data_IF_757505976322
#
_entry.id   IF_757505976322
#
_cell.length_a   1.000
_cell.length_b   1.000
_cell.length_c   1.000
_cell.angle_alpha   90.00
_cell.angle_beta   90.00
_cell.angle_gamma   90.00
#
_symmetry.space_group_name_H-M   'P 1'
#
loop_
_entity.id
_entity.type
_entity.pdbx_description
1 polymer ?
#
# COMPACT_ATOMS: atom_id res chain seq x y z
N UNK A 1 13.03 -22.57 -10.04
CA UNK A 1 12.25 -20.75 -10.47
C UNK A 1 11.30 -20.52 -9.07
N UNK A 2 11.50 -19.01 -8.26
CA UNK A 2 11.21 -18.77 -7.37
C UNK A 2 9.29 -18.80 -7.37
N UNK A 3 8.78 -19.23 -6.53
CA UNK A 3 7.25 -18.98 -6.60
C UNK A 3 6.69 -17.21 -6.87
N UNK A 4 5.37 -17.42 -7.29
CA UNK A 4 5.15 -15.95 -7.77
C UNK A 4 4.90 -15.30 -6.76
N UNK A 5 4.10 -14.11 -6.53
CA UNK A 5 3.63 -13.25 -5.71
C UNK A 5 3.14 -11.85 -6.43
N UNK A 6 1.56 -12.06 -5.80
CA UNK A 6 0.72 -10.53 -6.62
C UNK A 6 1.17 -9.66 -5.38
N UNK A 7 2.04 -8.31 -5.29
CA UNK A 7 2.24 -7.25 -4.79
C UNK A 7 1.15 -6.24 -4.97
N UNK A 8 0.76 -6.00 -4.11
CA UNK A 8 -0.32 -5.10 -4.11
C UNK A 8 0.63 -2.87 -3.31
N UNK A 9 0.93 -2.77 -4.63
CA UNK A 9 1.59 -1.40 -4.94
C UNK A 9 0.92 -0.36 -4.96
N UNK A 10 0.91 0.80 -3.78
CA UNK A 10 0.45 1.79 -4.53
C UNK A 10 2.08 3.25 -4.87
N UNK A 11 2.80 2.89 -4.63
CA UNK A 11 4.06 3.99 -5.09
C UNK A 11 4.35 4.88 -3.82
N UNK A 12 3.29 4.46 -3.00
CA UNK A 12 4.28 5.08 -1.12
C UNK A 12 5.00 4.62 -0.29
N UNK A 13 5.26 4.65 0.23
CA UNK A 13 6.54 4.15 1.51
C UNK A 13 6.43 2.77 1.57
N UNK A 14 5.46 2.40 2.20
CA UNK A 14 5.37 0.93 2.72
C UNK A 14 4.88 -0.04 1.47
N UNK A 15 4.18 0.28 0.02
CA UNK A 15 3.98 -0.66 -0.53
C UNK A 15 5.22 -0.81 -1.31
N UNK A 16 5.90 0.00 -1.65
CA UNK A 16 7.46 -0.22 -1.90
C UNK A 16 8.62 -1.39 -1.48
N UNK A 17 8.09 -0.22 0.07
CA UNK A 17 8.81 -2.11 0.83
C UNK A 17 8.51 -3.09 1.24
N UNK A 18 7.52 -3.25 0.70
CA UNK A 18 6.83 -4.93 0.57
C UNK A 18 7.18 -5.13 -0.69
N UNK A 19 7.30 -4.39 -1.63
CA UNK A 19 7.87 -4.53 -3.01
C UNK A 19 9.40 -5.39 -2.94
N UNK A 20 10.29 -4.37 -1.95
CA UNK A 20 11.28 -4.82 -2.18
C UNK A 20 11.96 -6.04 -1.51
N UNK A 21 10.79 -6.28 -0.34
CA UNK A 21 10.94 -7.45 0.55
C UNK A 21 10.70 -8.60 0.15
N UNK A 22 9.74 -8.58 -1.09
CA UNK A 22 8.81 -9.27 -1.71
C UNK A 22 10.31 -10.19 -3.05
N UNK A 23 10.74 -9.62 -3.70
CA UNK A 23 11.53 -9.49 -4.74
C UNK A 23 12.73 -10.70 -3.99
N UNK A 24 12.57 -10.79 -2.35
CA UNK A 24 13.82 -11.66 -1.95
C UNK A 24 13.52 -12.77 -2.14
N UNK A 25 12.21 -13.15 -1.98
CA UNK A 25 11.32 -14.64 -1.94
C UNK A 25 10.63 -15.16 -3.62
N UNK A 26 10.41 -13.90 -4.39
CA UNK A 26 9.01 -14.20 -4.67
C UNK A 26 9.28 -13.51 -6.62
N UNK A 27 8.87 -13.96 -7.21
CA UNK A 27 8.80 -13.30 -8.61
C UNK A 27 7.45 -12.80 -8.81
N UNK A 28 7.90 -11.46 -8.52
CA UNK A 28 6.90 -10.43 -8.38
C UNK A 28 6.06 -9.84 -9.02
N UNK A 29 4.67 -9.67 -9.37
CA UNK A 29 3.95 -9.10 -10.08
C UNK A 29 3.09 -7.71 -9.51
N UNK A 30 3.12 -6.16 -9.66
CA UNK A 30 3.38 -5.53 -9.19
C UNK A 30 1.36 -5.32 -9.48
N UNK A 31 0.55 -4.76 -8.57
CA UNK A 31 -1.03 -4.79 -8.64
C UNK A 31 -1.11 -2.95 -7.94
N UNK A 32 -1.30 -2.14 -9.43
CA UNK A 32 -1.80 -1.07 -8.83
C UNK A 32 -3.45 -0.84 -9.19
N UNK A 33 -3.61 0.38 -8.27
CA UNK A 33 -5.54 0.64 -8.54
C UNK A 33 -5.64 2.31 -8.63
N UNK A 34 -6.14 3.15 -9.59
CA UNK A 34 -7.23 3.82 -9.88
C UNK A 34 -7.83 4.02 -9.60
N UNK A 35 -8.57 4.70 -8.41
CA UNK A 35 -10.17 4.11 -7.55
C UNK A 35 -10.63 5.29 -7.26
N UNK A 36 -10.19 6.77 -7.99
CA UNK A 36 -11.08 8.30 -8.04
C UNK A 36 -10.31 8.85 -7.03
N UNK A 37 -8.68 8.53 -6.63
CA UNK A 37 -8.23 8.89 -5.52
C UNK A 37 -7.74 10.30 -5.85
N UNK A 38 -7.04 11.39 -4.93
CA UNK A 38 -7.10 12.93 -4.94
C UNK A 38 -5.53 13.02 -5.86
N UNK A 39 -4.96 12.07 -5.89
CA UNK A 39 -3.30 12.43 -6.31
C UNK A 39 -3.19 11.32 -6.96
N UNK A 40 -2.27 10.84 -8.43
CA UNK A 40 -2.16 9.82 -9.38
C UNK A 40 -0.74 9.88 -9.25
N UNK A 41 -0.23 10.88 -8.43
CA UNK A 41 1.27 10.79 -8.69
C UNK A 41 1.74 9.53 -7.87
N UNK A 42 0.98 9.16 -6.90
CA UNK A 42 1.67 7.44 -6.47
C UNK A 42 1.56 7.06 -7.68
N UNK A 43 0.53 6.60 -8.32
CA UNK A 43 0.35 5.65 -9.80
C UNK A 43 2.09 5.82 -10.51
N UNK A 44 2.52 7.33 -10.71
CA UNK A 44 3.67 7.49 -11.25
C UNK A 44 4.68 6.96 -10.77
N UNK A 45 4.41 6.99 -9.89
CA UNK A 45 5.94 6.47 -8.43
C UNK A 45 5.81 4.81 -8.94
N UNK A 46 4.85 4.35 -8.59
CA UNK A 46 4.89 2.88 -8.56
C UNK A 46 4.93 2.49 -10.37
N UNK A 47 4.33 2.71 -11.66
CA UNK A 47 5.26 2.66 -12.67
C UNK A 47 6.76 2.84 -12.76
N UNK A 48 7.04 3.91 -12.44
CA UNK A 48 8.82 4.37 -12.23
C UNK A 48 9.68 2.93 -11.39
N UNK A 49 9.29 3.00 -10.04
CA UNK A 49 9.63 1.77 -8.96
C UNK A 49 9.62 0.47 -9.89
N UNK A 50 8.61 -0.15 -10.73
CA UNK A 50 8.43 -1.65 -10.89
C UNK A 50 9.05 -1.56 -12.01
N UNK A 51 9.39 -0.31 -13.30
CA UNK A 51 10.27 -0.02 -14.12
C UNK A 51 11.65 -0.52 -13.94
N UNK A 52 12.06 0.19 -13.00
CA UNK A 52 13.42 -0.16 -12.48
C UNK A 52 14.02 -1.44 -11.91
N UNK A 53 12.69 -2.15 -10.94
CA UNK A 53 12.76 -2.84 -10.15
C UNK A 53 12.76 -4.06 -10.99
N UNK A 54 12.10 -4.01 -12.75
CA UNK A 54 12.42 -5.30 -13.89
C UNK A 54 10.88 -6.11 -13.49
N UNK A 55 9.66 -4.96 -12.27
CA UNK A 55 8.62 -6.25 -12.33
C UNK A 55 7.69 -5.77 -13.21
N UNK A 56 7.33 -6.81 -13.48
CA UNK A 56 5.83 -6.78 -14.13
C UNK A 56 4.44 -5.72 -13.61
N UNK A 57 3.68 -4.66 -14.05
CA UNK A 57 2.82 -3.90 -13.05
C UNK A 57 1.80 -3.97 -14.27
N UNK A 58 0.65 -3.77 -13.69
CA UNK A 58 -0.60 -4.11 -13.77
C UNK A 58 -1.17 -3.01 -13.13
N UNK A 59 -2.17 -1.66 -14.38
CA UNK A 59 -2.93 -0.81 -13.34
C UNK A 59 -4.43 -1.69 -13.60
N UNK A 60 -5.13 -1.22 -12.33
CA UNK A 60 -6.70 -1.76 -12.45
C UNK A 60 -7.41 -0.79 -12.30
N UNK A 61 -8.73 -0.39 -12.89
CA UNK A 61 -9.33 0.82 -12.59
C UNK A 61 -10.44 0.61 -12.07
N UNK A 62 -10.89 1.08 -11.03
CA UNK A 62 -12.34 0.87 -10.04
C UNK A 62 -12.92 2.40 -9.86
N UNK A 63 -14.05 2.50 -9.88
CA UNK A 63 -14.71 3.78 -9.62
C UNK A 63 -15.00 3.65 -7.92
N UNK A 64 -14.43 3.31 -7.10
CA UNK A 64 -14.93 4.00 -5.71
C UNK A 64 -15.21 5.32 -5.58
N UNK A 65 -15.14 6.47 -6.47
CA UNK A 65 -15.31 8.12 -6.02
C UNK A 65 -16.90 8.31 -6.02
N UNK A 66 -16.96 7.67 -6.82
CA UNK A 66 -18.67 7.67 -7.28
C UNK A 66 -19.59 7.04 -5.86
N UNK A 67 -19.10 6.46 -5.09
CA UNK A 67 -19.46 6.06 -3.51
C UNK A 67 -18.97 7.38 -2.70
N UNK A 68 -18.56 7.92 -2.68
CA UNK A 68 -17.98 8.50 -1.49
C UNK A 68 -17.67 8.31 -0.46
N UNK A 69 -17.92 9.59 0.41
CA UNK A 69 -17.78 9.18 2.07
C UNK A 69 -16.23 9.20 2.97
N UNK A 70 -15.22 9.61 1.46
CA UNK A 70 -13.59 9.24 2.40
C UNK A 70 -13.22 10.65 1.77
N UNK A 71 -12.50 11.79 2.72
CA UNK A 71 -11.64 12.72 2.32
C UNK A 71 -10.51 12.29 1.36
N UNK A 72 -10.20 10.95 1.07
CA UNK A 72 -9.29 10.61 0.03
C UNK A 72 -10.01 10.74 -1.46
N UNK A 73 -11.15 9.97 -1.42
CA UNK A 73 -12.08 9.87 -3.21
C UNK A 73 -13.09 10.88 -3.47
N UNK A 74 -13.60 11.78 -2.22
CA UNK A 74 -14.51 13.06 -2.22
C UNK A 74 -13.87 14.59 -2.02
N UNK A 75 -13.61 15.10 -2.77
CA UNK A 75 -13.11 16.51 -2.90
C UNK A 75 -13.70 17.58 -1.81
N UNK A 76 -15.33 17.31 -1.67
CA UNK A 76 -16.10 18.14 -1.03
C UNK A 76 -15.96 18.18 0.35
N UNK A 77 -14.82 16.80 1.00
CA UNK A 77 -14.34 16.72 2.41
C UNK A 77 -12.80 17.14 2.70
N UNK A 78 -12.54 18.05 3.23
CA UNK A 78 -11.03 18.55 3.78
C UNK A 78 -9.92 17.49 4.20
N UNK A 79 -8.95 17.14 3.64
CA UNK A 79 -8.07 16.00 4.61
C UNK A 79 -7.64 17.35 5.42
N UNK A 80 -7.72 16.26 6.94
CA UNK A 80 -7.23 17.12 7.88
C UNK A 80 -5.71 16.89 8.20
N UNK A 81 -5.20 18.49 8.89
CA UNK A 81 -3.95 18.37 9.13
C UNK A 81 -3.43 18.12 10.45
N UNK A 82 -4.32 17.97 10.79
CA UNK A 82 -4.12 17.10 12.31
C UNK A 82 -4.60 15.54 12.56
N UNK A 83 -4.34 15.43 13.87
CA UNK A 83 -4.66 13.44 13.99
C UNK A 83 -5.98 13.80 14.38
N UNK A 84 -6.62 12.78 14.20
CA UNK A 84 -8.09 12.22 14.34
C UNK A 84 -8.11 11.29 15.45
N UNK A 85 -9.34 11.19 16.24
CA UNK A 85 -9.28 10.09 16.81
C UNK A 85 -10.93 9.46 15.86
N UNK A 86 -10.41 7.78 16.27
CA UNK A 86 -11.48 6.87 15.98
C UNK A 86 -10.86 6.37 14.31
N UNK A 87 -11.97 6.05 13.76
CA UNK A 87 -11.61 6.25 12.30
C UNK A 87 -11.70 7.39 11.50
N UNK A 88 -10.52 7.73 11.12
CA UNK A 88 -10.30 9.03 10.35
C UNK A 88 -11.18 9.43 9.40
N UNK A 89 -11.34 10.23 8.81
CA UNK A 89 -11.92 11.21 7.57
C UNK A 89 -11.63 10.09 5.81
N UNK A 90 -10.13 9.98 6.09
CA UNK A 90 -9.27 9.40 5.07
C UNK A 90 -9.24 8.23 4.52
N UNK A 91 -10.33 7.58 6.01
CA UNK A 91 -10.43 5.97 5.46
C UNK A 91 -11.23 5.93 4.29
N UNK A 92 -11.32 5.41 3.16
CA UNK A 92 -11.95 4.65 2.25
C UNK A 92 -12.64 3.41 2.50
N UNK A 93 -13.89 3.43 2.58
CA UNK A 93 -14.81 2.08 2.97
C UNK A 93 -14.41 0.92 1.97
N UNK A 94 -13.77 0.21 2.95
CA UNK A 94 -13.97 -1.38 2.43
C UNK A 94 -12.67 -1.78 0.72
N UNK A 95 -11.89 -0.71 1.55
CA UNK A 95 -10.96 -0.33 -0.04
C UNK A 95 -9.34 -1.67 0.16
N UNK A 96 -9.31 -2.23 1.19
CA UNK A 96 -8.38 -3.16 1.34
C UNK A 96 -9.16 -4.36 0.99
N UNK A 97 -10.44 -4.59 1.24
CA UNK A 97 -11.26 -5.68 0.89
C UNK A 97 -11.05 -5.53 -0.86
N UNK A 98 -12.02 -4.85 -1.28
CA UNK A 98 -12.03 -4.90 -2.80
C UNK A 98 -10.63 -4.96 -3.65
N UNK A 99 -9.30 -4.27 -3.29
CA UNK A 99 -8.19 -4.51 -3.79
C UNK A 99 -7.45 -6.17 -3.69
N UNK A 100 -7.70 -6.50 -2.13
CA UNK A 100 -8.05 -7.85 -2.03
C UNK A 100 -8.35 -8.77 -2.84
N UNK A 101 -9.82 -8.97 -3.41
CA UNK A 101 -10.72 -9.43 -3.75
C UNK A 101 -9.96 -9.48 -5.45
N UNK A 102 -9.40 -8.05 -6.44
CA UNK A 102 -8.78 -8.26 -7.68
C UNK A 102 -7.29 -8.90 -7.29
N UNK A 103 -6.47 -9.14 -6.22
CA UNK A 103 -5.51 -9.56 -6.08
C UNK A 103 -5.64 -11.28 -6.12
N UNK A 104 -6.84 -11.25 -5.12
CA UNK A 104 -7.04 -12.81 -5.83
C UNK A 104 -7.27 -13.68 -6.90
N UNK A 105 -8.47 -12.63 -7.61
CA UNK A 105 -8.50 -13.12 -8.83
C UNK A 105 -7.01 -13.02 -9.65
N UNK A 106 -6.28 -12.20 -9.53
CA UNK A 106 -5.19 -12.21 -10.17
C UNK A 106 -3.93 -13.07 -9.90
N UNK A 107 -4.15 -13.56 -8.78
CA UNK A 107 -3.00 -14.54 -7.72
C UNK A 107 -3.55 -15.80 -8.72
N UNK A 108 -4.77 -16.10 -9.09
CA UNK A 108 -5.44 -17.30 -9.55
C UNK A 108 -4.70 -17.24 -11.16
N UNK A 109 -4.97 -16.21 -11.46
CA UNK A 109 -4.75 -16.36 -13.39
C UNK A 109 -3.47 -16.13 -13.38
N UNK A 110 -2.44 -15.86 -12.81
CA UNK A 110 -1.02 -15.54 -12.43
C UNK A 110 -0.35 -17.11 -12.23
N UNK A 111 -1.34 -17.67 -11.66
CA UNK A 111 -0.60 -18.78 -10.74
C UNK A 111 0.36 -18.50 -9.73
N UNK A 112 0.15 -16.82 -9.04
CA UNK A 112 0.70 -16.94 -8.11
C UNK A 112 0.37 -17.66 -6.61
N UNK A 113 1.82 -17.76 -5.48
CA UNK A 113 1.06 -18.48 -4.75
C UNK A 113 1.17 -17.63 -3.23
N UNK A 114 1.26 -16.33 -3.28
CA UNK A 114 1.09 -15.54 -2.62
C UNK A 114 0.39 -13.94 -3.01
N UNK A 115 -0.26 -13.28 -2.23
CA UNK A 115 -0.61 -11.63 -1.98
C UNK A 115 -0.12 -11.33 -0.97
N UNK A 116 0.67 -9.96 -1.37
CA UNK A 116 1.94 -9.49 -0.46
C UNK A 116 1.03 -7.75 -0.27
N UNK A 117 1.22 -7.63 0.70
CA UNK A 117 0.47 -6.03 0.94
C UNK A 117 0.57 -5.66 2.36
N UNK A 118 0.82 -4.02 2.16
CA UNK A 118 2.23 -3.45 3.18
C UNK A 118 0.94 -2.51 3.86
N UNK A 119 0.16 -3.20 4.52
CA UNK A 119 -0.98 -2.82 6.17
C UNK A 119 0.43 -2.61 7.28
N UNK A 120 -0.44 -1.81 8.05
CA UNK A 120 0.49 -1.56 9.56
C UNK A 120 -0.44 -1.46 10.42
N UNK A 121 -0.50 -2.05 11.58
CA UNK A 121 -1.48 -2.03 12.53
C UNK A 121 -1.39 -1.02 13.21
N UNK A 122 0.08 -0.83 13.49
CA UNK A 122 0.79 0.28 14.31
C UNK A 122 0.78 1.79 14.38
N UNK A 123 1.01 2.11 13.36
CA UNK A 123 0.39 3.39 12.67
C UNK A 123 -0.58 4.02 12.08
N UNK A 124 -1.56 3.07 11.71
CA UNK A 124 -3.12 3.14 11.37
C UNK A 124 -4.16 2.37 11.89
N UNK A 125 -3.72 2.13 13.36
CA UNK A 125 -5.14 1.23 14.11
C UNK A 125 -6.08 1.99 13.84
N UNK A 126 -6.63 3.02 13.22
CA UNK A 126 -7.96 3.20 13.18
C UNK A 126 -8.33 3.20 11.82
N UNK A 127 -7.64 2.39 10.65
CA UNK A 127 -8.53 1.52 9.64
C UNK A 127 -8.62 -0.03 10.14
N UNK A 128 -10.30 -0.24 9.94
CA UNK A 128 -10.99 -1.37 10.50
C UNK A 128 -10.27 -2.73 9.59
N UNK A 129 -9.81 -2.46 8.15
CA UNK A 129 -9.00 -3.51 6.96
C UNK A 129 -7.70 -3.34 6.99
N UNK A 130 -7.29 -3.09 8.06
CA UNK A 130 -5.12 -2.96 8.05
C UNK A 130 -5.37 -3.62 9.47
N UNK A 131 -6.22 -4.20 9.83
CA UNK A 131 -5.94 -4.93 11.18
C UNK A 131 -6.01 -6.43 10.90
N UNK A 132 -5.25 -6.75 11.78
CA UNK A 132 -4.41 -8.74 11.71
C UNK A 132 -5.93 -9.29 11.68
N UNK A 133 -6.99 -9.84 12.29
CA UNK A 133 -7.93 -10.65 12.58
C UNK A 133 -8.87 -10.48 10.49
N UNK A 134 -8.96 -8.96 10.19
CA UNK A 134 -9.24 -8.68 9.05
C UNK A 134 -8.54 -9.68 7.91
N UNK A 135 -7.33 -9.74 8.11
CA UNK A 135 -6.29 -10.72 7.11
C UNK A 135 -6.85 -11.96 7.35
N UNK A 136 -7.03 -12.50 8.38
CA UNK A 136 -7.21 -13.82 9.06
C UNK A 136 -8.63 -14.19 8.20
N UNK A 137 -9.60 -13.42 8.54
CA UNK A 137 -10.69 -13.71 7.93
C UNK A 137 -10.88 -13.48 6.49
N UNK A 138 -10.15 -12.64 5.72
CA UNK A 138 -9.73 -12.75 4.62
C UNK A 138 -9.17 -13.72 3.83
N UNK A 139 -8.31 -14.43 4.65
CA UNK A 139 -7.25 -15.27 4.51
C UNK A 139 -8.18 -16.57 4.29
N UNK A 140 -9.21 -16.83 5.23
CA UNK A 140 -10.49 -17.80 5.57
C UNK A 140 -11.22 -17.93 4.22
N UNK A 141 -11.94 -16.58 4.02
CA UNK A 141 -12.97 -16.60 2.68
C UNK A 141 -12.19 -17.26 1.58
N UNK A 142 -11.10 -16.73 1.24
CA UNK A 142 -10.22 -16.87 -0.13
C UNK A 142 -9.81 -18.48 -0.32
N UNK A 143 -9.44 -19.53 0.86
CA UNK A 143 -9.14 -20.79 0.74
C UNK A 143 -10.98 -21.16 0.33
N UNK A 144 -12.00 -20.65 0.79
CA UNK A 144 -13.23 -21.37 0.39
C UNK A 144 -13.78 -21.00 -0.89
N UNK A 145 -13.09 -19.78 -1.48
CA UNK A 145 -13.80 -18.93 -2.85
C UNK A 145 -12.82 -19.33 -3.90
N UNK A 146 -11.68 -20.21 -3.77
CA UNK A 146 -10.56 -19.86 -4.90
C UNK A 146 -10.60 -21.50 -5.25
N UNK A 147 -10.33 -21.77 -6.65
CA UNK A 147 -9.69 -22.72 -7.03
C UNK A 147 -8.48 -23.44 -6.70
N UNK A 148 -7.88 -22.87 -6.10
CA UNK A 148 -6.39 -23.31 -5.22
C UNK A 148 -6.97 -23.59 -3.73
N UNK A 149 -7.17 -22.82 -3.88
CA UNK A 149 -8.04 -23.35 -1.63
C UNK A 149 -9.05 -24.84 -2.08
N UNK A 150 -9.72 -24.82 -2.89
CA UNK A 150 -10.44 -26.02 -2.84
C UNK A 150 -9.56 -27.35 -3.09
N UNK A 151 -8.46 -27.07 -3.84
CA UNK A 151 -7.73 -27.95 -4.32
C UNK A 151 -6.75 -28.20 -3.57
N UNK A 152 -6.58 -27.82 -2.18
CA UNK A 152 -5.71 -27.96 -0.79
C UNK A 152 -4.56 -27.11 -1.21
N UNK A 153 -4.03 -26.43 -1.92
CA UNK A 153 -2.83 -24.71 -2.28
C UNK A 153 -3.72 -24.20 -1.79
N UNK A 154 -3.83 -23.32 -0.33
CA UNK A 154 -4.31 -22.24 -0.10
C UNK A 154 -3.23 -20.85 -0.32
N UNK A 155 -3.57 -19.77 -0.61
CA UNK A 155 -2.63 -18.82 -0.99
C UNK A 155 -2.00 -18.34 0.26
N UNK A 156 -0.90 -17.46 0.23
CA UNK A 156 -0.47 -17.25 1.45
C UNK A 156 -0.81 -15.31 1.20
N UNK A 157 -0.77 -14.95 2.43
CA UNK A 157 -1.13 -13.41 2.40
C UNK A 157 0.27 -13.17 3.45
N UNK A 158 1.05 -12.44 2.71
CA UNK A 158 2.19 -11.70 3.54
C UNK A 158 1.80 -10.40 3.56
N UNK A 159 1.92 -10.45 4.78
CA UNK A 159 1.89 -8.85 5.60
C UNK A 159 3.25 -8.44 6.52
N UNK A 160 4.20 -8.15 5.59
CA UNK A 160 5.61 -8.18 6.33
C UNK A 160 6.10 -6.70 7.27
N UNK A 161 5.16 -5.83 7.18
CA UNK A 161 5.12 -4.25 7.82
C UNK A 161 4.01 -4.56 9.17
N UNK A 162 3.14 -5.48 8.85
CA UNK A 162 1.99 -5.36 10.08
C UNK A 162 2.26 -5.09 11.77
N UNK A 163 3.10 -5.20 12.29
CA UNK A 163 3.51 -5.08 13.73
C UNK A 163 4.79 -4.28 13.66
N UNK A 164 5.09 -3.70 12.70
CA UNK A 164 6.46 -2.58 12.43
C UNK A 164 6.52 -1.23 12.67
N UNK A 165 7.00 -0.39 14.00
CA UNK A 165 6.97 0.62 13.84
C UNK A 165 7.69 1.23 12.65
N UNK A 166 6.73 2.99 11.75
CA UNK A 166 7.51 3.71 10.51
C UNK A 166 8.60 3.57 10.52
N UNK A 167 9.48 3.64 11.79
CA UNK A 167 11.00 3.40 11.79
C UNK A 167 11.51 2.44 11.01
N UNK A 168 10.86 1.14 11.82
CA UNK A 168 11.72 -0.16 11.34
C UNK A 168 11.12 -0.72 9.99
N UNK A 169 9.77 -0.38 9.35
CA UNK A 169 9.97 -0.41 8.28
C UNK A 169 11.02 0.58 7.50
N UNK A 170 11.00 1.61 7.63
CA UNK A 170 12.20 2.75 6.76
C UNK A 170 13.40 1.54 6.92
N UNK A 171 13.83 1.21 8.18
CA UNK A 171 15.16 0.28 8.03
C UNK A 171 15.18 -0.70 7.53
N UNK A 172 13.79 -1.17 7.80
CA UNK A 172 13.53 -2.61 6.44
C UNK A 172 13.96 -2.47 5.14
N UNK A 173 13.09 -1.09 4.15
CA UNK A 173 13.25 -0.74 3.40
C UNK A 173 15.03 -0.52 2.52
N UNK A 174 15.67 0.21 3.57
CA UNK A 174 16.86 0.77 3.45
C UNK A 174 17.88 -0.98 3.26
N UNK A 175 17.51 -1.37 4.03
CA UNK A 175 18.04 -3.46 4.02
C UNK A 175 17.85 -3.44 2.96
N UNK A 176 16.91 -3.21 1.81
CA UNK A 176 16.27 -3.73 0.77
C UNK A 176 16.51 -3.31 -0.37
N UNK A 177 17.26 -2.23 -0.11
CA UNK A 177 17.43 -1.08 -1.31
C UNK A 177 16.77 -0.31 -2.07
N UNK A 178 15.59 0.27 -0.65
CA UNK A 178 14.69 1.27 -1.62
C UNK A 178 14.98 2.42 -1.30
N UNK A 179 14.98 3.16 -2.52
CA UNK A 179 15.13 4.59 -2.58
C UNK A 179 14.24 5.20 -2.06
N UNK A 180 13.78 5.77 -1.37
CA UNK A 180 12.64 6.57 -0.78
C UNK A 180 12.11 8.18 -1.32
N UNK A 181 13.59 8.21 -1.70
CA UNK A 181 13.29 9.88 -2.59
C UNK A 181 12.23 9.23 -4.51
N UNK A 182 11.91 8.74 -4.75
CA UNK A 182 11.10 8.08 -5.51
C UNK A 182 9.88 7.74 -4.86
N UNK A 183 9.25 7.52 -3.92
CA UNK A 183 7.89 7.06 -3.14
C UNK A 183 7.15 8.64 -2.67
N UNK A 184 6.24 8.49 -3.04
CA UNK A 184 4.97 9.25 -2.65
C UNK A 184 3.79 8.94 -1.71
N UNK A 185 4.27 9.01 -0.69
CA UNK A 185 3.12 9.01 0.37
C UNK A 185 1.86 9.81 0.73
N UNK A 186 2.11 11.47 0.30
CA UNK A 186 1.01 11.93 0.59
C UNK A 186 -0.09 12.15 -0.22
N UNK A 187 -1.29 12.49 0.79
CA UNK A 187 -2.40 12.48 0.40
C UNK A 187 -3.23 13.46 -0.37
N UNK A 188 -2.13 14.67 -0.39
CA UNK A 188 -2.27 15.94 -1.55
C UNK A 188 -1.17 16.27 -2.09
N UNK A 189 -0.28 15.18 -3.06
CA UNK A 189 1.12 15.67 -3.13
C UNK A 189 0.63 16.61 -4.54
N UNK A 190 1.02 17.30 -4.71
CA UNK A 190 1.15 18.51 -6.21
C UNK A 190 1.43 17.25 -7.40
N UNK A 191 1.02 17.79 -9.11
CA UNK A 191 1.27 16.87 -10.35
C UNK A 191 2.96 17.16 -9.74
N UNK A 192 3.73 17.52 -9.40
CA UNK A 192 5.12 17.33 -9.34
C UNK A 192 5.76 16.19 -8.46
N UNK A 193 4.31 15.87 -7.25
CA UNK A 193 4.80 14.65 -6.42
C UNK A 193 5.47 14.99 -5.11
N UNK A 194 5.82 16.52 -5.18
CA UNK A 194 6.29 17.06 -3.59
C UNK A 194 5.18 16.79 -2.80
N UNK A 195 5.19 16.63 -1.51
CA UNK A 195 4.37 16.36 -0.86
C UNK A 195 4.13 17.75 0.26
N UNK A 196 2.79 17.94 0.99
CA UNK A 196 1.92 18.79 1.20
C UNK A 196 2.69 19.31 3.08
N UNK A 197 3.32 18.10 3.49
CA UNK A 197 3.94 18.21 4.81
C UNK A 197 3.45 17.93 5.91
N UNK A 198 1.93 18.08 5.61
CA UNK A 198 1.31 18.45 7.36
C UNK A 198 -0.08 17.49 6.96
N UNK A 199 -0.17 16.46 6.14
CA UNK A 199 -1.39 15.59 6.39
C UNK A 199 -0.76 14.23 7.30
N UNK A 200 -1.66 13.27 8.03
CA UNK A 200 -1.24 12.51 8.34
C UNK A 200 -0.09 11.55 7.57
N UNK A 201 -0.14 11.40 6.76
CA UNK A 201 0.92 10.69 5.56
C UNK A 201 2.01 10.87 5.94
N UNK A 202 1.87 12.19 5.79
CA UNK A 202 3.39 12.98 5.74
C UNK A 202 3.74 13.57 7.49
N UNK A 203 2.99 13.59 8.19
CA UNK A 203 3.27 13.16 9.34
C UNK A 203 4.37 12.14 9.99
N UNK A 204 3.49 11.02 9.43
CA UNK A 204 4.14 9.51 9.88
C UNK A 204 5.00 9.62 9.70
N UNK A 205 4.97 10.07 7.98
CA UNK A 205 6.69 9.59 7.44
C UNK A 205 8.02 10.18 8.17
N UNK A 206 7.79 11.99 8.41
CA UNK A 206 8.81 12.48 8.57
C UNK A 206 9.38 11.87 10.14
N UNK A 207 7.75 11.78 10.48
CA UNK A 207 8.36 11.33 12.44
C UNK A 207 9.20 9.64 12.13
N UNK A 208 8.37 8.67 11.32
CA UNK A 208 9.24 7.40 10.96
C UNK A 208 10.81 7.52 10.66
N UNK A 209 11.10 8.79 9.69
CA UNK A 209 12.46 9.00 9.18
C UNK A 209 12.88 9.25 10.76
N UNK A 210 12.96 10.45 11.26
CA UNK A 210 13.55 10.74 12.22
C UNK A 210 13.51 9.89 13.48
N UNK A 211 12.50 8.94 14.01
CA UNK A 211 13.27 7.50 14.63
C UNK A 211 13.83 6.53 13.99
N UNK A 212 13.99 6.48 12.91
CA UNK A 212 14.99 5.71 12.15
C UNK A 212 16.29 6.15 12.44
N UNK A 213 16.39 7.70 12.60
CA UNK A 213 18.02 8.11 12.34
C UNK A 213 18.15 8.43 10.86
N UNK A 214 17.69 8.40 10.24
CA UNK A 214 17.47 8.44 8.55
C UNK A 214 17.08 9.80 7.85
N UNK A 215 18.02 10.27 7.05
CA UNK A 215 17.62 11.93 6.12
C UNK A 215 16.41 11.39 5.48
N UNK A 216 15.35 12.11 6.07
CA UNK A 216 13.60 12.13 5.10
C UNK A 216 14.29 12.66 3.54
N UNK A 217 14.65 12.11 2.49
CA UNK A 217 14.50 12.34 1.16
C UNK A 217 13.51 12.93 0.37
N UNK A 218 12.01 12.82 1.30
CA UNK A 218 11.22 13.64 0.30
C UNK A 218 11.02 14.59 0.08
N UNK A 219 10.33 15.37 -0.84
CA UNK A 219 10.49 16.39 -1.33
C UNK A 219 9.22 17.34 -0.89
N UNK A 220 8.89 18.32 -0.48
CA UNK A 220 7.94 18.65 0.39
C UNK A 220 7.82 20.48 -0.61
N UNK A 221 6.45 20.38 -0.70
CA UNK A 221 6.23 21.86 -1.57
C UNK A 221 6.70 23.07 -0.17
N UNK A 222 7.51 23.78 -0.98
CA UNK A 222 8.26 25.27 -0.12
C UNK A 222 6.66 25.52 0.26
N UNK A 223 7.08 26.09 1.70
CA UNK A 223 6.27 26.80 2.77
C UNK A 223 6.39 28.65 2.34
#
# INVERSE_FOLDING_TARGET
MRPRAIVLLSGGLDSTTCLAWAQSNYECIALSFMYGQRSTTELVAAQQLTKQAGVEHRVINIDLGNLGGSALTDHTIEVPDHEQEGIPVTYVPARNTIFLSYALAAAEVFGAEAIVIGINAVDYSGYPDCRPEFIEAFANMARLATKVGVEGKPLKFETPLLHLSKANIIRLGVEHGVDYSQTVSCYQADDQGRACGKCDSCRLRKQGFADAGIADPTRYIPV
#
